data_IF_389976941164
#
_entry.id   IF_389976941164
#
_cell.length_a   1.000
_cell.length_b   1.000
_cell.length_c   1.000
_cell.angle_alpha   90.00
_cell.angle_beta   90.00
_cell.angle_gamma   90.00
#
_symmetry.space_group_name_H-M   'P 1'
#
loop_
_entity.id
_entity.type
_entity.pdbx_description
1 polymer ?
#
# COMPACT_ATOMS: atom_id res chain seq x y z
N UNK A 1 -78.60 -27.42 16.71
CA UNK A 1 -77.47 -27.88 15.33
C UNK A 1 -76.51 -28.05 16.58
N UNK A 2 -75.76 -29.48 16.38
CA UNK A 2 -74.50 -29.98 17.08
C UNK A 2 -73.36 -29.51 16.22
N UNK A 3 -72.45 -29.05 17.12
CA UNK A 3 -70.56 -29.25 16.84
C UNK A 3 -69.67 -28.74 18.08
N UNK A 4 -69.22 -29.72 18.93
CA UNK A 4 -67.98 -30.28 19.35
C UNK A 4 -66.96 -29.51 19.55
N UNK A 5 -66.67 -29.15 20.67
CA UNK A 5 -64.91 -29.15 21.27
C UNK A 5 -63.51 -29.32 20.53
N UNK A 6 -62.75 -28.83 20.51
CA UNK A 6 -61.84 -29.71 21.05
C UNK A 6 -60.63 -28.44 22.08
N UNK A 7 -59.74 -28.32 22.73
CA UNK A 7 -58.78 -28.30 23.25
C UNK A 7 -57.54 -28.28 23.39
N UNK A 8 -56.29 -27.35 23.60
CA UNK A 8 -54.84 -27.61 23.51
C UNK A 8 -54.08 -27.70 22.69
N UNK A 9 -52.66 -27.41 22.47
CA UNK A 9 -52.01 -27.31 23.48
C UNK A 9 -50.77 -26.32 22.67
N UNK A 10 -50.21 -25.47 24.24
CA UNK A 10 -49.06 -24.22 23.85
C UNK A 10 -47.75 -25.81 23.83
N UNK A 11 -46.88 -25.81 22.56
CA UNK A 11 -45.63 -26.65 22.72
C UNK A 11 -44.49 -25.84 22.44
N UNK A 12 -43.97 -25.12 23.06
CA UNK A 12 -42.13 -24.26 23.09
C UNK A 12 -41.84 -24.34 21.97
N UNK A 13 -40.69 -23.12 22.22
CA UNK A 13 -39.82 -23.34 21.12
C UNK A 13 -39.06 -21.84 21.44
N UNK A 14 -38.26 -22.11 22.97
CA UNK A 14 -36.84 -20.90 23.17
C UNK A 14 -36.05 -22.11 22.89
N UNK A 15 -35.37 -21.51 21.79
CA UNK A 15 -34.30 -22.06 21.19
C UNK A 15 -34.00 -21.63 20.10
N UNK A 16 -33.50 -20.02 19.33
CA UNK A 16 -33.12 -19.67 18.59
C UNK A 16 -32.21 -18.36 19.04
N UNK A 17 -31.91 -18.26 20.44
CA UNK A 17 -30.98 -17.13 21.23
C UNK A 17 -29.50 -17.34 21.11
N UNK A 18 -29.36 -19.02 21.25
CA UNK A 18 -28.09 -19.32 21.47
C UNK A 18 -26.91 -19.47 19.93
N UNK A 19 -27.66 -19.23 18.55
CA UNK A 19 -27.33 -19.60 17.50
C UNK A 19 -26.46 -17.79 17.21
N UNK A 20 -27.28 -16.98 17.60
CA UNK A 20 -27.18 -15.50 17.38
C UNK A 20 -25.75 -15.09 17.97
N UNK A 21 -25.33 -15.46 19.26
CA UNK A 21 -24.25 -15.27 19.93
C UNK A 21 -23.36 -15.88 19.35
N UNK A 22 -22.81 -16.88 18.79
CA UNK A 22 -22.23 -17.48 18.50
C UNK A 22 -21.59 -17.17 16.94
N UNK A 23 -22.49 -16.90 16.09
CA UNK A 23 -22.27 -15.85 14.64
C UNK A 23 -21.48 -14.52 14.67
N UNK A 24 -22.04 -13.94 16.05
CA UNK A 24 -21.16 -12.65 16.74
C UNK A 24 -19.75 -12.55 16.92
N UNK A 25 -19.54 -13.58 17.52
CA UNK A 25 -17.95 -13.83 18.17
C UNK A 25 -16.74 -14.24 17.29
N UNK A 26 -17.66 -15.25 16.12
CA UNK A 26 -16.78 -15.52 15.38
C UNK A 26 -16.30 -14.03 14.60
N UNK A 27 -17.34 -13.94 13.92
CA UNK A 27 -17.15 -12.83 13.48
C UNK A 27 -16.26 -11.52 13.96
N UNK A 28 -16.24 -10.94 15.37
CA UNK A 28 -15.27 -9.91 15.94
C UNK A 28 -13.79 -10.69 16.32
N UNK A 29 -13.94 -12.46 16.24
CA UNK A 29 -12.83 -12.77 16.19
C UNK A 29 -12.14 -12.67 15.07
N UNK A 30 -12.97 -13.10 13.65
CA UNK A 30 -11.95 -13.28 12.36
C UNK A 30 -11.87 -11.23 12.24
N UNK A 31 -12.76 -10.28 12.43
CA UNK A 31 -12.37 -8.70 12.34
C UNK A 31 -10.91 -8.29 13.66
N UNK A 32 -10.62 -9.31 14.53
CA UNK A 32 -9.30 -8.87 14.83
C UNK A 32 -7.97 -9.84 14.50
N UNK A 33 -8.29 -10.46 13.50
CA UNK A 33 -7.01 -11.40 13.20
C UNK A 33 -7.29 -10.77 12.03
N UNK A 34 -7.35 -9.85 10.80
CA UNK A 34 -7.74 -9.05 9.68
C UNK A 34 -5.82 -8.83 9.29
N UNK A 35 -5.71 -8.92 8.22
CA UNK A 35 -4.08 -8.79 8.00
C UNK A 35 -3.98 -7.50 7.72
N UNK A 36 -2.36 -7.18 8.97
CA UNK A 36 -1.75 -5.77 9.22
C UNK A 36 -0.63 -5.79 8.51
N UNK A 37 -0.36 -4.72 7.67
CA UNK A 37 1.49 -4.94 7.06
C UNK A 37 1.82 -3.75 8.07
N UNK A 38 2.88 -3.88 8.72
CA UNK A 38 3.99 -3.17 8.99
C UNK A 38 4.48 -1.56 7.80
N UNK A 39 3.85 -0.90 8.10
CA UNK A 39 4.76 0.31 7.49
C UNK A 39 5.59 0.89 7.86
N UNK A 40 6.51 1.45 6.76
CA UNK A 40 7.89 2.16 7.39
C UNK A 40 7.52 3.49 6.64
N UNK A 41 7.89 4.27 7.95
CA UNK A 41 8.08 5.88 7.93
C UNK A 41 9.20 5.90 6.63
N UNK A 42 9.46 6.60 5.65
CA UNK A 42 10.00 7.53 4.77
C UNK A 42 10.49 9.28 5.27
N UNK A 43 9.87 9.63 6.56
CA UNK A 43 10.35 10.86 6.63
C UNK A 43 11.22 11.40 6.96
N UNK A 44 11.52 12.15 6.11
CA UNK A 44 13.23 12.96 5.96
C UNK A 44 13.79 12.40 5.06
N UNK A 45 13.64 10.97 4.43
CA UNK A 45 14.17 10.71 3.18
C UNK A 45 14.32 11.35 2.05
N UNK A 46 15.71 11.45 1.66
CA UNK A 46 15.83 11.88 0.02
C UNK A 46 16.39 11.04 -0.63
N UNK A 47 15.73 10.54 -1.76
CA UNK A 47 16.36 9.09 -2.40
C UNK A 47 16.04 9.37 -3.87
N UNK A 48 17.61 8.98 -4.27
CA UNK A 48 17.59 9.17 -5.52
C UNK A 48 17.34 7.73 -6.72
N UNK A 49 16.52 7.85 -7.27
CA UNK A 49 16.73 6.74 -8.31
C UNK A 49 17.50 7.15 -9.92
N UNK A 50 17.82 6.04 -10.40
CA UNK A 50 18.12 6.48 -12.04
C UNK A 50 18.55 5.57 -12.87
N UNK A 51 17.23 5.96 -14.04
CA UNK A 51 17.19 4.57 -14.51
C UNK A 51 18.02 4.06 -16.08
N UNK A 52 18.36 3.51 -16.03
CA UNK A 52 19.35 2.64 -17.11
C UNK A 52 18.28 2.26 -18.69
N UNK A 53 17.16 1.21 -18.23
CA UNK A 53 16.26 0.66 -18.52
C UNK A 53 14.35 1.56 -18.93
N UNK A 54 13.68 1.20 -19.51
CA UNK A 54 12.34 1.23 -19.40
C UNK A 54 12.10 2.56 -19.72
N UNK A 55 10.92 3.01 -19.65
CA UNK A 55 10.39 4.71 -20.25
C UNK A 55 11.24 5.51 -19.46
N UNK A 56 11.82 5.36 -18.35
CA UNK A 56 12.53 6.50 -17.74
C UNK A 56 14.13 6.43 -17.95
N UNK A 57 14.62 5.40 -18.87
CA UNK A 57 15.75 5.44 -19.06
C UNK A 57 16.72 6.94 -19.55
N UNK A 58 17.57 6.91 -18.77
CA UNK A 58 18.58 8.24 -18.84
C UNK A 58 17.98 9.32 -17.69
N UNK A 59 16.99 9.08 -17.12
CA UNK A 59 16.17 10.18 -15.88
C UNK A 59 16.75 9.47 -14.51
N UNK A 60 17.40 10.49 -13.87
CA UNK A 60 17.19 10.46 -12.37
C UNK A 60 16.32 11.31 -11.79
N UNK A 61 15.57 10.85 -11.07
CA UNK A 61 14.49 11.38 -9.79
C UNK A 61 15.03 11.83 -8.26
N UNK A 62 14.93 12.56 -7.82
CA UNK A 62 14.87 13.15 -6.36
C UNK A 62 13.81 12.97 -6.07
N UNK A 63 13.51 11.62 -4.97
CA UNK A 63 12.30 11.49 -4.48
C UNK A 63 12.55 12.18 -2.98
N UNK A 64 11.79 13.06 -2.22
CA UNK A 64 11.69 14.13 -1.13
C UNK A 64 10.66 13.46 -0.51
N UNK A 65 11.06 12.50 0.63
CA UNK A 65 9.69 11.89 1.31
C UNK A 65 9.61 12.76 2.88
N UNK A 66 8.25 13.21 2.96
CA UNK A 66 7.72 13.62 4.48
C UNK A 66 6.85 12.81 5.24
N UNK A 67 6.34 13.62 5.94
CA UNK A 67 5.78 12.88 7.18
C UNK A 67 4.46 11.62 6.56
N UNK A 68 3.69 12.14 4.82
CA UNK A 68 3.11 11.00 4.58
C UNK A 68 3.11 11.36 2.80
N UNK A 69 3.87 12.78 2.37
CA UNK A 69 4.13 12.49 1.07
C UNK A 69 5.28 12.20 0.80
N UNK A 70 5.36 11.87 -0.88
CA UNK A 70 6.90 12.25 -1.63
C UNK A 70 6.83 13.04 -3.03
N UNK A 71 7.61 13.87 -3.19
CA UNK A 71 8.23 14.68 -4.33
C UNK A 71 9.01 14.27 -5.42
N UNK A 72 8.70 13.83 -6.29
CA UNK A 72 10.12 12.99 -7.38
C UNK A 72 9.83 14.71 -8.48
N UNK A 73 11.45 14.71 -8.37
CA UNK A 73 12.09 16.15 -9.00
C UNK A 73 13.14 15.35 -10.18
N UNK A 74 12.83 15.30 -11.66
CA UNK A 74 13.92 14.77 -12.25
C UNK A 74 15.17 16.11 -12.21
N UNK A 75 16.04 15.41 -11.83
CA UNK A 75 17.36 16.05 -11.55
C UNK A 75 18.70 16.13 -12.85
N UNK A 76 18.33 15.26 -13.25
CA UNK A 76 19.05 14.59 -14.67
C UNK A 76 18.32 13.92 -15.88
N UNK A 77 19.02 14.12 -16.99
CA UNK A 77 17.45 13.61 -18.02
C UNK A 77 16.62 14.57 -18.67
N UNK A 78 15.98 13.34 -19.76
CA UNK A 78 14.97 14.32 -20.62
C UNK A 78 13.69 15.26 -19.97
N UNK A 79 13.21 14.43 -18.74
CA UNK A 79 12.34 15.02 -17.81
C UNK A 79 12.61 16.43 -17.03
N UNK A 80 13.92 16.77 -16.95
CA UNK A 80 14.96 18.06 -16.30
C UNK A 80 13.49 18.95 -16.86
N UNK A 81 13.14 20.09 -15.83
CA UNK A 81 11.80 21.31 -15.87
C UNK A 81 10.74 20.38 -16.07
N UNK A 82 10.50 19.36 -15.71
CA UNK A 82 8.89 18.46 -15.84
C UNK A 82 8.77 18.92 -14.16
N UNK A 83 7.23 19.13 -14.08
CA UNK A 83 6.79 19.75 -12.78
C UNK A 83 5.58 18.34 -12.74
N UNK A 84 6.24 17.41 -11.50
CA UNK A 84 4.95 16.77 -11.06
C UNK A 84 4.62 17.00 -9.49
N UNK A 85 3.55 16.56 -9.34
CA UNK A 85 2.84 16.86 -8.26
C UNK A 85 3.58 16.45 -6.95
N UNK A 86 2.82 16.86 -5.44
CA UNK A 86 3.51 16.21 -4.54
C UNK A 86 2.35 14.65 -4.56
N UNK A 87 2.45 13.83 -4.56
CA UNK A 87 2.34 12.86 -3.96
C UNK A 87 1.92 12.10 -2.83
N UNK A 88 0.87 11.00 -2.34
CA UNK A 88 0.91 10.21 -1.29
C UNK A 88 1.58 8.97 -0.94
N UNK A 89 2.34 8.81 -0.17
CA UNK A 89 2.98 7.13 -0.01
C UNK A 89 2.66 6.29 0.97
N UNK A 90 2.62 5.00 0.52
CA UNK A 90 2.78 4.37 1.20
C UNK A 90 4.33 2.82 1.20
N UNK A 91 5.25 2.96 2.35
CA UNK A 91 5.87 1.87 2.23
C UNK A 91 6.45 0.98 2.98
N UNK A 92 6.83 -0.21 3.16
CA UNK A 92 6.61 -1.46 3.50
C UNK A 92 8.15 -1.82 3.32
N UNK A 93 8.50 -2.49 4.23
CA UNK A 93 9.40 -3.76 4.33
C UNK A 93 9.25 -5.02 3.65
N UNK A 94 9.86 -5.17 2.51
CA UNK A 94 9.25 -6.58 1.62
C UNK A 94 10.63 -7.80 2.31
N UNK A 95 11.54 -6.89 2.67
CA UNK A 95 12.47 -8.20 2.80
C UNK A 95 13.83 -7.49 3.75
N UNK A 96 15.14 -8.39 3.94
CA UNK A 96 15.95 -7.42 4.98
C UNK A 96 16.66 -5.67 4.26
N UNK A 97 16.62 -5.39 3.34
CA UNK A 97 17.09 -4.26 2.46
C UNK A 97 16.33 -4.02 1.96
N UNK A 98 14.86 -4.66 1.45
CA UNK A 98 14.23 -4.07 -0.09
C UNK A 98 13.02 -3.87 0.63
N UNK A 99 12.43 -2.48 -0.12
CA UNK A 99 11.38 -1.56 0.35
C UNK A 99 10.56 -1.72 -1.13
N UNK A 100 9.39 -1.66 -0.51
CA UNK A 100 8.23 -1.80 -1.25
C UNK A 100 7.51 -0.53 -1.31
N UNK A 101 7.22 1.06 -2.39
CA UNK A 101 6.48 2.03 -2.26
C UNK A 101 5.75 2.04 -3.40
N UNK A 102 4.48 2.40 -2.91
CA UNK A 102 3.13 3.14 -3.92
C UNK A 102 3.22 4.40 -3.67
N UNK A 103 3.16 5.29 -4.61
CA UNK A 103 2.76 6.34 -4.92
C UNK A 103 1.39 6.74 -5.23
N UNK A 104 0.69 7.10 -4.19
CA UNK A 104 -1.03 7.62 -4.58
C UNK A 104 -1.28 9.00 -4.63
N UNK A 105 -2.26 8.94 -6.35
CA UNK A 105 -2.57 10.45 -6.49
C UNK A 105 -3.42 10.98 -4.99
N UNK A 106 -3.42 12.34 -4.71
CA UNK A 106 -3.79 12.68 -3.29
C UNK A 106 -5.61 13.02 -3.40
N UNK A 107 -5.88 12.84 -4.39
CA UNK A 107 -7.18 13.35 -4.69
C UNK A 107 -7.78 11.58 -4.83
N UNK A 108 -7.59 11.44 -5.74
CA UNK A 108 -8.20 9.85 -5.93
C UNK A 108 -8.09 8.57 -5.66
N UNK A 109 -6.57 8.76 -4.74
CA UNK A 109 -5.57 7.51 -4.19
C UNK A 109 -5.39 6.34 -5.05
N UNK A 110 -5.40 6.79 -6.99
CA UNK A 110 -5.22 6.02 -7.61
C UNK A 110 -3.66 5.73 -8.40
N UNK A 111 -3.34 4.68 -7.85
CA UNK A 111 -1.75 4.17 -8.00
C UNK A 111 -1.19 5.13 -9.21
N UNK A 112 -0.03 5.54 -8.42
CA UNK A 112 1.32 6.50 -9.89
C UNK A 112 1.98 5.81 -10.48
N UNK A 113 2.87 5.79 -9.03
CA UNK A 113 3.88 4.65 -9.51
C UNK A 113 4.12 4.07 -8.28
N UNK A 114 4.59 2.75 -8.56
CA UNK A 114 5.44 1.51 -7.33
C UNK A 114 6.89 1.32 -7.57
N UNK A 115 7.20 1.56 -6.81
CA UNK A 115 9.07 0.84 -6.85
C UNK A 115 9.34 -0.45 -5.74
N UNK A 116 9.99 -1.47 -6.20
CA UNK A 116 10.84 -2.43 -5.32
C UNK A 116 12.10 -1.58 -5.38
N UNK A 117 12.60 -1.36 -4.20
CA UNK A 117 13.79 -0.59 -4.18
C UNK A 117 14.96 -1.32 -2.93
N UNK A 118 15.76 -2.32 -3.38
CA UNK A 118 17.17 -2.95 -3.26
C UNK A 118 18.53 -2.21 -2.61
N UNK A 119 18.65 -1.91 -1.17
CA UNK A 119 19.43 -1.10 -0.52
C UNK A 119 20.63 -1.59 -0.85
N UNK A 120 20.64 -2.53 -0.68
CA UNK A 120 21.92 -3.63 -0.57
C UNK A 120 22.90 -4.09 -1.76
N UNK A 121 21.48 -4.11 -2.74
CA UNK A 121 22.18 -4.49 -4.32
C UNK A 121 22.31 -2.78 -5.11
N UNK A 122 21.25 -2.38 -4.91
CA UNK A 122 21.40 -0.50 -4.93
C UNK A 122 20.85 -0.48 -6.36
N UNK A 123 19.98 -1.55 -6.61
CA UNK A 123 18.90 -1.99 -7.59
C UNK A 123 17.08 -1.23 -7.36
N UNK A 124 16.93 -0.77 -8.41
CA UNK A 124 15.04 -0.18 -7.67
C UNK A 124 14.63 -0.15 -9.45
N UNK A 125 13.40 -1.26 -9.21
CA UNK A 125 12.19 -0.97 -10.27
C UNK A 125 11.46 -0.53 -10.15
N UNK A 126 10.37 0.11 -10.93
CA UNK A 126 9.55 0.85 -11.41
C UNK A 126 8.29 0.74 -12.02
N UNK A 127 7.31 0.37 -11.81
CA UNK A 127 6.43 0.25 -12.78
C UNK A 127 4.98 1.17 -12.30
N UNK A 128 4.45 1.79 -13.40
CA UNK A 128 3.11 2.82 -13.18
C UNK A 128 2.20 2.07 -13.97
N UNK A 129 1.11 2.37 -13.86
CA UNK A 129 0.13 1.61 -14.38
C UNK A 129 0.09 2.25 -15.91
N UNK A 130 -0.36 1.84 -17.48
CA UNK A 130 -0.12 2.27 -18.49
C UNK A 130 1.23 2.66 -18.83
N UNK A 131 2.22 2.16 -18.20
CA UNK A 131 3.67 2.10 -18.42
C UNK A 131 3.84 1.20 -20.06
N UNK A 132 4.87 2.05 -20.76
CA UNK A 132 5.35 1.05 -22.02
C UNK A 132 6.32 -0.11 -21.07
N UNK A 133 6.65 -1.03 -21.81
CA UNK A 133 7.16 -2.22 -21.71
C UNK A 133 8.64 -2.07 -22.35
N UNK A 134 9.67 -2.45 -21.72
CA UNK A 134 9.86 -3.08 -20.86
C UNK A 134 10.00 -1.87 -19.40
N UNK A 135 9.56 -2.56 -18.20
CA UNK A 135 9.58 -1.32 -16.97
C UNK A 135 10.53 -1.07 -16.64
N UNK A 136 10.66 0.71 -15.72
CA UNK A 136 11.62 1.07 -16.19
C UNK A 136 12.63 0.31 -14.66
N UNK A 137 13.92 0.21 -14.78
CA UNK A 137 14.41 -0.22 -13.79
C UNK A 137 16.15 0.68 -13.76
N UNK A 138 16.72 0.89 -12.70
CA UNK A 138 18.26 0.90 -12.62
C UNK A 138 18.61 0.87 -11.37
N UNK A 139 19.45 2.42 -10.60
CA UNK A 139 20.16 2.34 -9.43
C UNK A 139 18.85 3.03 -8.25
N UNK A 140 19.10 2.55 -7.20
CA UNK A 140 18.75 3.93 -5.73
C UNK A 140 19.87 3.79 -4.94
N UNK A 141 19.90 5.43 -4.48
CA UNK A 141 20.95 5.41 -3.29
C UNK A 141 20.21 6.53 -2.51
N UNK A 142 20.56 6.57 -1.51
CA UNK A 142 20.09 6.93 -0.08
C UNK A 142 21.12 8.61 -0.34
N UNK A 143 20.42 9.77 -0.60
CA UNK A 143 20.83 10.80 -0.37
C UNK A 143 21.03 11.53 1.28
N UNK A 144 19.43 11.44 1.52
CA UNK A 144 19.80 11.64 3.11
C UNK A 144 18.98 10.63 3.58
N UNK A 145 19.45 10.49 5.04
CA UNK A 145 18.65 9.65 5.68
C UNK A 145 17.36 9.97 6.67
N UNK A 146 16.58 9.55 6.67
CA UNK A 146 15.01 10.04 7.93
C UNK A 146 15.44 9.22 9.07
N UNK A 147 14.66 10.39 9.88
CA UNK A 147 14.61 9.84 11.12
C UNK A 147 14.59 8.21 12.03
N UNK A 148 14.03 6.99 11.17
CA UNK A 148 14.22 5.82 11.21
C UNK A 148 15.47 5.05 9.92
N UNK A 149 15.63 4.32 11.21
CA UNK A 149 16.16 3.26 9.74
C UNK A 149 15.75 2.62 8.39
N UNK A 150 16.30 2.24 7.44
CA UNK A 150 15.79 1.53 6.61
C UNK A 150 15.99 -0.17 6.75
N UNK A 151 15.04 -1.05 6.24
CA UNK A 151 15.63 -2.65 6.70
C UNK A 151 16.88 -2.47 6.48
#
# INVERSE_FOLDING_TARGET
MRRRTAVAVLLTCMSVAAGAALVSSAALAAARSAPSVKRLSLNGYVIDTSYSLGRNRGNTFRQTYRQSTVHGVPTKGPFVGTKFPAEDYVAMPIGNHEVYVAWLDRKSHALVDVFVMDFATHVVYDYAPGSAHPESSGTVAVIRRGGRPLP
#
